data_IF_905075917541
#
_entry.id   IF_905075917541
#
_cell.length_a   1.000
_cell.length_b   1.000
_cell.length_c   1.000
_cell.angle_alpha   90.00
_cell.angle_beta   90.00
_cell.angle_gamma   90.00
#
_symmetry.space_group_name_H-M   'P 1'
#
loop_
_entity.id
_entity.type
_entity.pdbx_description
1 polymer ?
#
# COMPACT_ATOMS: atom_id res chain seq x y z
N UNK A 1 -72.70 33.64 19.69
CA UNK A 1 -71.59 33.25 18.46
C UNK A 1 -70.49 33.40 18.93
N UNK A 2 -70.11 32.11 19.28
CA UNK A 2 -68.17 31.64 19.84
C UNK A 2 -67.54 31.77 19.07
N UNK A 3 -66.78 32.58 19.22
CA UNK A 3 -65.15 32.59 18.29
C UNK A 3 -64.07 32.27 19.43
N UNK A 4 -63.95 30.79 19.23
CA UNK A 4 -62.86 30.03 19.19
C UNK A 4 -61.62 30.24 18.19
N UNK A 5 -60.19 31.60 19.05
CA UNK A 5 -59.12 31.71 18.28
C UNK A 5 -58.41 31.30 19.66
N UNK A 6 -57.21 30.73 20.36
CA UNK A 6 -56.00 30.63 20.79
C UNK A 6 -55.73 29.21 20.94
N UNK A 7 -55.16 28.94 19.54
CA UNK A 7 -54.03 27.53 19.36
C UNK A 7 -52.61 28.55 18.74
N UNK A 8 -51.81 29.04 20.11
CA UNK A 8 -50.71 29.83 19.63
C UNK A 8 -49.95 28.35 19.39
N UNK A 9 -49.75 27.81 18.27
CA UNK A 9 -48.55 27.01 18.16
C UNK A 9 -47.36 27.32 18.17
N UNK A 10 -46.37 27.39 19.61
CA UNK A 10 -45.27 27.05 19.96
C UNK A 10 -44.50 26.71 19.05
N UNK A 11 -43.57 27.36 17.88
CA UNK A 11 -42.89 26.98 17.36
C UNK A 11 -41.42 26.51 18.48
N UNK A 12 -41.41 25.10 18.61
CA UNK A 12 -40.01 24.69 19.01
C UNK A 12 -38.76 25.08 18.10
N UNK A 13 -38.28 25.57 18.49
CA UNK A 13 -36.75 26.23 18.56
C UNK A 13 -36.13 24.90 18.08
N UNK A 14 -35.60 24.20 17.19
CA UNK A 14 -34.95 23.24 17.86
C UNK A 14 -33.25 23.77 17.86
N UNK A 15 -32.10 23.01 18.42
CA UNK A 15 -31.24 23.35 19.12
C UNK A 15 -30.15 22.40 18.00
N UNK A 16 -28.78 22.92 18.23
CA UNK A 16 -28.21 21.84 17.37
C UNK A 16 -27.97 20.49 18.63
N UNK A 17 -28.03 20.64 19.75
CA UNK A 17 -28.28 20.15 20.87
C UNK A 17 -29.39 19.22 21.18
N UNK A 18 -30.06 19.21 20.55
CA UNK A 18 -31.23 18.48 19.76
C UNK A 18 -31.26 17.34 18.98
N UNK A 19 -30.13 17.62 18.42
CA UNK A 19 -29.21 16.43 17.35
C UNK A 19 -29.54 14.92 18.05
N UNK A 20 -30.43 13.90 17.09
CA UNK A 20 -29.77 12.39 18.25
C UNK A 20 -28.20 12.18 18.05
N UNK A 21 -27.83 11.56 18.90
CA UNK A 21 -26.21 11.36 19.16
C UNK A 21 -25.87 10.44 17.92
N UNK A 22 -26.48 9.95 17.22
CA UNK A 22 -26.25 8.90 15.79
C UNK A 22 -25.79 9.96 14.57
N UNK A 23 -26.15 11.27 14.28
CA UNK A 23 -26.41 12.44 13.77
C UNK A 23 -24.97 12.95 14.37
N UNK A 24 -24.57 13.44 15.40
CA UNK A 24 -23.51 13.82 16.04
C UNK A 24 -22.56 13.39 15.52
N UNK A 25 -22.34 11.54 15.65
CA UNK A 25 -21.33 10.48 15.58
C UNK A 25 -21.17 10.86 13.82
N UNK A 26 -21.97 10.69 13.26
CA UNK A 26 -21.82 10.98 11.61
C UNK A 26 -21.17 11.99 11.18
N UNK A 27 -21.17 13.33 12.37
CA UNK A 27 -20.58 14.49 12.25
C UNK A 27 -19.19 14.63 12.20
N UNK A 28 -19.05 13.89 13.55
CA UNK A 28 -17.86 13.63 14.06
C UNK A 28 -17.14 12.95 13.26
N UNK A 29 -17.68 12.10 12.15
CA UNK A 29 -16.44 11.37 11.30
C UNK A 29 -16.57 11.81 10.53
N UNK A 30 -16.72 13.10 9.99
CA UNK A 30 -16.12 14.08 9.00
C UNK A 30 -15.17 15.25 10.05
N UNK A 31 -14.52 14.77 10.64
CA UNK A 31 -13.46 15.66 11.49
C UNK A 31 -12.61 14.89 11.74
N UNK A 32 -11.62 15.14 12.04
CA UNK A 32 -10.31 14.91 12.83
C UNK A 32 -11.00 14.26 14.43
N UNK A 33 -10.95 13.57 14.83
CA UNK A 33 -11.57 13.09 15.86
C UNK A 33 -11.06 14.02 17.50
N UNK A 34 -9.32 14.98 17.08
CA UNK A 34 -8.98 15.34 17.75
C UNK A 34 -9.99 16.99 17.79
N UNK A 35 -10.15 17.36 16.67
CA UNK A 35 -11.35 18.61 16.47
C UNK A 35 -12.33 18.46 16.62
N UNK A 36 -13.11 17.08 16.68
CA UNK A 36 -13.79 16.98 17.33
C UNK A 36 -14.11 17.15 18.61
N UNK A 37 -13.27 16.93 19.38
CA UNK A 37 -12.91 17.23 21.21
C UNK A 37 -12.83 18.61 21.34
N UNK A 38 -11.86 18.82 20.66
CA UNK A 38 -11.52 20.37 21.23
C UNK A 38 -12.80 21.35 20.91
N UNK A 39 -13.73 21.58 19.82
CA UNK A 39 -14.64 21.84 19.43
C UNK A 39 -15.75 21.75 20.51
N UNK A 40 -16.21 20.23 20.64
CA UNK A 40 -17.55 20.03 21.23
C UNK A 40 -17.26 19.15 22.72
N UNK A 41 -16.22 18.64 23.08
CA UNK A 41 -16.02 18.36 24.19
C UNK A 41 -16.41 19.21 25.64
N UNK A 42 -15.79 20.54 25.25
CA UNK A 42 -16.09 21.52 26.74
C UNK A 42 -17.13 22.35 26.24
N UNK A 43 -18.17 21.81 25.63
CA UNK A 43 -19.36 22.33 25.49
C UNK A 43 -20.43 22.31 26.74
N UNK A 44 -20.28 21.16 26.70
CA UNK A 44 -21.50 20.63 28.11
C UNK A 44 -21.65 18.94 28.01
N UNK A 45 -22.23 18.54 29.69
CA UNK A 45 -22.07 17.05 29.82
C UNK A 45 -22.22 16.21 28.66
N UNK A 46 -23.63 16.47 27.77
CA UNK A 46 -24.16 15.33 26.79
C UNK A 46 -22.79 15.55 25.54
N UNK A 47 -21.88 16.31 25.68
CA UNK A 47 -20.94 16.00 24.39
C UNK A 47 -19.69 15.48 25.45
N UNK A 48 -19.46 15.83 26.09
CA UNK A 48 -18.38 15.15 26.78
C UNK A 48 -18.95 13.89 27.15
N UNK A 49 -20.46 13.07 27.71
CA UNK A 49 -20.59 11.64 27.36
C UNK A 49 -20.50 11.24 26.14
N UNK A 50 -20.51 11.94 24.94
CA UNK A 50 -20.07 10.86 23.80
C UNK A 50 -18.93 10.59 23.46
N UNK A 51 -18.07 11.21 23.75
CA UNK A 51 -16.26 10.97 24.06
C UNK A 51 -15.44 10.05 25.01
N UNK A 52 -16.30 10.32 26.46
CA UNK A 52 -15.93 9.35 27.17
C UNK A 52 -16.52 8.21 27.40
N UNK A 53 -17.99 7.98 27.50
CA UNK A 53 -18.78 7.19 27.59
C UNK A 53 -19.63 6.44 26.84
N UNK A 54 -19.42 6.49 25.87
CA UNK A 54 -19.91 6.02 24.50
C UNK A 54 -19.36 4.88 24.31
N UNK A 55 -20.01 3.95 22.99
CA UNK A 55 -18.93 2.81 22.59
C UNK A 55 -19.16 2.96 21.15
N UNK A 56 -18.90 4.42 20.62
CA UNK A 56 -18.26 4.98 19.37
C UNK A 56 -16.79 4.66 19.39
N UNK A 57 -16.70 4.02 17.75
CA UNK A 57 -15.23 3.77 17.70
C UNK A 57 -14.38 5.02 17.52
N UNK A 58 -12.97 4.89 17.38
CA UNK A 58 -12.23 6.50 17.71
C UNK A 58 -11.37 6.27 16.67
N UNK A 59 -10.72 7.13 15.62
CA UNK A 59 -10.20 7.02 14.82
C UNK A 59 -8.88 8.12 15.51
N UNK A 60 -7.56 7.73 15.68
CA UNK A 60 -6.66 8.64 16.54
C UNK A 60 -6.12 9.26 14.87
N UNK A 61 -6.06 10.53 14.23
CA UNK A 61 -4.97 10.85 13.82
C UNK A 61 -3.88 11.99 14.33
N UNK A 62 -2.82 11.56 14.06
CA UNK A 62 -1.86 12.55 14.42
C UNK A 62 -0.69 13.72 13.44
N UNK A 63 -1.41 13.92 13.03
CA UNK A 63 -0.32 14.93 11.69
C UNK A 63 0.02 16.03 11.58
N UNK A 64 -0.75 17.36 12.73
CA UNK A 64 0.07 18.29 12.73
C UNK A 64 -0.13 19.11 14.03
N UNK A 65 -0.49 18.30 15.37
CA UNK A 65 -0.63 18.52 16.80
C UNK A 65 0.64 18.94 17.09
N UNK A 66 1.12 20.37 17.53
CA UNK A 66 2.31 20.70 18.78
C UNK A 66 2.20 19.68 19.59
N UNK A 67 3.77 19.40 20.28
CA UNK A 67 4.25 18.71 21.16
C UNK A 67 3.27 18.58 22.63
N UNK A 68 2.84 20.26 22.68
CA UNK A 68 2.19 20.51 23.66
C UNK A 68 0.54 19.89 24.02
N UNK A 69 0.45 20.08 22.77
CA UNK A 69 -1.46 19.49 22.57
C UNK A 69 -1.10 18.51 22.48
N UNK A 70 -0.40 17.69 22.29
CA UNK A 70 -0.29 16.18 22.19
C UNK A 70 -0.57 15.52 23.65
N UNK A 71 0.52 16.03 24.36
CA UNK A 71 0.78 15.39 25.67
C UNK A 71 -0.31 15.65 26.43
N UNK A 72 -1.43 16.91 26.17
CA UNK A 72 -2.44 16.39 26.67
C UNK A 72 -3.76 15.58 25.93
N UNK A 73 -3.71 15.56 24.59
CA UNK A 73 -4.33 14.86 24.08
C UNK A 73 -4.40 13.12 24.40
N UNK A 74 -3.18 13.07 24.61
CA UNK A 74 -2.18 11.55 25.14
C UNK A 74 -3.08 11.20 26.74
N UNK A 75 -2.68 11.96 27.05
CA UNK A 75 -2.93 12.16 28.78
C UNK A 75 -4.28 11.84 28.98
N UNK A 76 -5.34 12.74 27.76
CA UNK A 76 -6.88 13.44 28.39
C UNK A 76 -7.68 12.24 27.67
N UNK A 77 -6.99 11.74 26.27
CA UNK A 77 -8.57 11.45 25.13
C UNK A 77 -7.54 9.82 24.79
N UNK A 78 -6.42 9.99 24.61
CA UNK A 78 -5.93 8.94 24.13
C UNK A 78 -6.03 7.34 25.00
N UNK A 79 -5.10 7.61 26.33
CA UNK A 79 -5.05 6.71 27.40
C UNK A 79 -6.50 6.43 27.68
N UNK A 80 -7.73 7.00 27.92
CA UNK A 80 -8.71 6.77 28.52
C UNK A 80 -9.92 5.89 27.83
N UNK A 81 -9.57 6.10 26.15
CA UNK A 81 -10.31 5.43 25.14
C UNK A 81 -9.38 4.37 24.74
N UNK A 82 -8.51 3.99 24.86
CA UNK A 82 -7.54 2.75 24.16
C UNK A 82 -8.10 1.31 23.86
N UNK A 83 -9.29 0.79 24.49
CA UNK A 83 -10.27 0.02 24.30
C UNK A 83 -11.04 0.19 23.02
N UNK A 84 -11.14 1.79 22.79
CA UNK A 84 -12.31 1.58 21.80
C UNK A 84 -10.96 2.24 20.70
N UNK A 85 -10.15 2.27 20.25
CA UNK A 85 -9.41 2.84 19.37
C UNK A 85 -9.51 1.71 17.90
N UNK A 86 -9.62 2.03 17.31
CA UNK A 86 -10.12 0.86 15.67
C UNK A 86 -9.06 1.63 14.95
N UNK A 87 -8.62 2.82 14.92
CA UNK A 87 -7.60 3.38 13.80
C UNK A 87 -6.88 4.47 14.21
N UNK A 88 -5.78 4.11 13.99
CA UNK A 88 -4.07 4.84 14.81
C UNK A 88 -3.28 5.14 13.30
N UNK A 89 -3.74 6.50 13.03
CA UNK A 89 -2.36 7.07 12.68
C UNK A 89 -1.43 8.25 12.99
N UNK A 90 -0.16 7.84 12.76
CA UNK A 90 0.89 8.96 13.14
C UNK A 90 1.54 9.21 11.96
N UNK A 91 1.63 10.55 11.90
CA UNK A 91 2.57 10.91 10.60
C UNK A 91 3.13 12.21 11.55
N UNK A 92 3.16 12.57 12.32
CA UNK A 92 3.50 14.08 12.78
C UNK A 92 5.39 13.59 13.33
N UNK A 93 6.47 13.70 12.61
CA UNK A 93 7.98 13.59 12.92
C UNK A 93 8.14 14.12 14.42
N UNK A 94 7.48 14.83 14.95
CA UNK A 94 7.86 15.54 16.20
C UNK A 94 7.43 14.71 17.80
N UNK A 95 6.94 13.56 17.31
CA UNK A 95 6.32 12.57 18.37
C UNK A 95 7.58 11.02 17.63
N UNK A 96 8.01 11.21 19.08
CA UNK A 96 9.03 9.55 19.09
C UNK A 96 7.38 8.70 18.80
N UNK A 97 7.42 7.47 17.84
CA UNK A 97 6.24 6.90 17.88
C UNK A 97 6.62 5.55 18.73
N UNK A 98 7.76 5.26 19.06
CA UNK A 98 8.13 4.30 20.17
C UNK A 98 7.85 4.88 21.66
N UNK A 99 8.23 5.89 22.13
CA UNK A 99 7.73 6.21 23.42
C UNK A 99 6.11 6.27 23.40
N UNK A 100 5.39 6.73 22.19
CA UNK A 100 4.09 6.44 22.22
C UNK A 100 3.59 5.08 22.04
N UNK A 101 3.64 4.27 21.00
CA UNK A 101 3.17 3.01 20.65
C UNK A 101 3.64 2.22 21.79
N UNK A 102 4.89 1.71 22.32
CA UNK A 102 5.09 1.06 23.33
C UNK A 102 4.04 0.88 24.52
N UNK A 103 4.17 2.19 25.10
CA UNK A 103 2.95 2.42 26.13
C UNK A 103 1.73 2.16 25.89
N UNK A 104 1.26 1.85 24.70
CA UNK A 104 0.17 1.96 24.48
C UNK A 104 -0.45 0.63 23.80
N UNK A 105 0.17 -0.17 23.17
CA UNK A 105 0.08 -1.24 22.40
C UNK A 105 -0.83 -2.42 22.87
N UNK A 106 -0.15 -2.84 23.95
CA UNK A 106 -1.09 -3.56 25.15
C UNK A 106 -2.31 -3.43 25.83
N UNK A 107 -2.63 -2.06 25.21
CA UNK A 107 -3.78 -1.69 25.76
C UNK A 107 -5.00 -1.28 24.57
N UNK A 108 -4.26 -1.41 23.26
CA UNK A 108 -5.07 -1.24 21.95
C UNK A 108 -5.69 -2.43 21.40
N UNK A 109 -6.43 -2.80 22.22
CA UNK A 109 -7.35 -4.45 21.86
C UNK A 109 -7.95 -3.94 20.80
N UNK A 110 -8.58 -3.31 20.70
CA UNK A 110 -9.88 -3.16 19.36
C UNK A 110 -8.78 -2.43 18.28
N UNK A 111 -7.70 -2.67 18.07
CA UNK A 111 -6.74 -1.56 17.17
C UNK A 111 -7.02 -2.55 15.72
N UNK A 112 -7.90 -2.34 14.53
CA UNK A 112 -7.64 -2.96 13.72
C UNK A 112 -7.03 -2.29 12.19
N UNK A 113 -6.67 -0.48 12.73
CA UNK A 113 -5.76 -0.38 11.58
C UNK A 113 -4.55 0.82 11.99
N UNK A 114 -3.75 0.05 11.81
CA UNK A 114 -2.18 1.31 12.11
C UNK A 114 -1.38 2.04 10.54
N UNK A 115 -1.54 2.77 10.93
CA UNK A 115 -0.85 4.02 9.70
C UNK A 115 0.32 4.97 10.34
N UNK A 116 1.54 4.34 10.44
CA UNK A 116 2.82 5.00 10.49
C UNK A 116 3.48 5.93 9.29
N UNK A 117 3.52 6.92 9.40
CA UNK A 117 3.80 7.71 8.43
C UNK A 117 5.21 8.57 8.77
N UNK A 118 6.33 8.67 8.29
CA UNK A 118 7.35 10.00 8.29
C UNK A 118 8.20 9.04 9.19
N UNK A 119 8.10 7.95 9.73
CA UNK A 119 8.63 7.00 10.59
C UNK A 119 10.31 6.88 10.96
N UNK A 120 11.01 7.59 11.28
CA UNK A 120 12.52 7.05 11.24
C UNK A 120 12.44 5.47 11.15
N UNK A 121 13.47 4.90 10.09
CA UNK A 121 13.59 3.17 10.05
C UNK A 121 14.35 2.62 11.18
N UNK A 122 15.04 3.17 11.62
CA UNK A 122 15.86 2.71 12.88
C UNK A 122 14.78 1.93 14.05
N UNK A 123 13.48 2.86 14.21
CA UNK A 123 11.89 2.54 14.89
C UNK A 123 11.44 1.39 14.50
N UNK A 124 11.33 1.13 13.21
CA UNK A 124 10.89 -0.14 12.30
C UNK A 124 10.21 -1.32 13.10
N UNK A 125 11.95 -2.27 13.23
CA UNK A 125 12.15 -3.22 13.70
C UNK A 125 11.04 -3.38 15.45
N UNK A 126 12.16 -2.13 16.25
CA UNK A 126 10.89 -1.94 17.90
C UNK A 126 9.60 -2.13 17.41
N UNK A 127 9.07 -1.41 16.42
CA UNK A 127 7.36 -0.98 16.29
C UNK A 127 7.05 -2.66 15.63
N UNK A 128 7.48 -3.60 15.34
CA UNK A 128 6.95 -4.77 14.57
C UNK A 128 7.57 -5.66 15.22
N UNK A 129 8.15 -5.67 16.24
CA UNK A 129 8.32 -6.51 17.52
C UNK A 129 6.90 -6.96 18.53
N UNK A 130 6.25 -5.53 18.68
CA UNK A 130 5.28 -5.35 19.26
C UNK A 130 3.96 -5.29 18.69
N UNK A 131 3.99 -5.52 16.86
CA UNK A 131 2.75 -5.46 16.64
C UNK A 131 2.08 -7.04 17.07
N UNK A 132 2.52 -7.98 17.13
CA UNK A 132 2.35 -9.79 17.46
C UNK A 132 1.27 -9.24 19.13
N UNK A 133 1.33 -8.20 19.68
CA UNK A 133 0.31 -7.63 20.98
C UNK A 133 -0.94 -7.38 20.17
N UNK A 134 -1.07 -7.28 19.19
CA UNK A 134 -2.54 -6.21 18.62
C UNK A 134 -3.48 -7.65 18.10
N UNK A 135 -4.17 -8.00 19.03
CA UNK A 135 -5.19 -9.32 18.30
C UNK A 135 -6.12 -9.33 17.40
N UNK A 136 -6.35 -8.14 16.72
CA UNK A 136 -7.15 -7.72 15.84
C UNK A 136 -6.34 -6.71 14.38
N UNK A 137 -5.44 -6.64 14.83
CA UNK A 137 -4.71 -5.96 13.49
C UNK A 137 -4.71 -6.22 12.35
N UNK A 138 -5.24 -5.60 11.18
CA UNK A 138 -5.89 -6.01 10.11
C UNK A 138 -5.30 -5.98 8.81
N UNK A 139 -4.84 -4.12 9.06
CA UNK A 139 -4.24 -3.34 8.25
C UNK A 139 -3.26 -2.44 8.65
N UNK A 140 -1.54 -2.87 8.50
CA UNK A 140 -0.78 -1.69 8.37
C UNK A 140 -0.15 -1.07 7.53
N UNK A 141 -0.17 -0.17 7.70
CA UNK A 141 0.55 0.48 7.25
C UNK A 141 2.28 1.57 7.59
N UNK A 142 3.22 0.85 6.83
CA UNK A 142 4.38 2.01 7.75
C UNK A 142 5.39 2.36 6.36
N UNK A 143 5.47 3.94 6.92
CA UNK A 143 6.44 4.78 5.12
C UNK A 143 7.28 5.76 6.41
N UNK A 144 8.76 4.86 5.87
CA UNK A 144 9.96 5.44 6.50
C UNK A 144 10.44 6.81 5.52
N UNK A 145 10.82 7.55 6.49
CA UNK A 145 11.32 9.20 5.86
C UNK A 145 12.94 8.72 5.22
N UNK A 146 13.87 7.86 6.07
CA UNK A 146 15.05 7.32 5.94
C UNK A 146 15.68 5.82 5.68
N UNK A 147 16.65 5.71 5.14
CA UNK A 147 16.97 4.43 4.88
C UNK A 147 17.38 3.21 5.89
N UNK A 148 16.60 2.20 5.44
CA UNK A 148 16.86 0.88 6.76
C UNK A 148 18.28 0.51 6.03
N UNK A 149 19.56 0.93 7.61
CA UNK A 149 20.81 0.35 6.86
C UNK A 149 21.47 -1.15 7.70
N UNK A 150 20.39 -1.72 8.24
CA UNK A 150 20.06 -2.95 9.07
C UNK A 150 19.74 -4.33 8.19
N UNK A 151 20.30 -5.33 8.08
CA UNK A 151 19.60 -6.43 8.10
C UNK A 151 18.84 -7.41 9.19
N UNK A 152 17.33 -6.95 9.01
CA UNK A 152 16.21 -7.25 9.91
C UNK A 152 15.70 -7.92 9.24
N UNK A 153 14.92 -8.93 9.46
CA UNK A 153 13.66 -10.06 8.91
C UNK A 153 12.63 -9.44 9.03
N UNK A 154 12.17 -8.10 8.91
CA UNK A 154 11.07 -7.73 8.73
C UNK A 154 10.05 -8.42 8.56
N UNK A 155 10.30 -8.80 7.14
CA UNK A 155 8.95 -9.67 6.41
C UNK A 155 8.59 -10.59 7.12
N UNK A 156 9.69 -11.32 7.94
CA UNK A 156 9.02 -12.67 8.87
C UNK A 156 8.27 -12.56 9.69
N UNK A 157 8.47 -11.61 10.00
CA UNK A 157 7.68 -10.70 11.57
C UNK A 157 6.14 -10.73 11.21
N UNK A 158 6.83 -9.54 10.40
CA UNK A 158 4.98 -9.21 9.77
C UNK A 158 4.10 -10.55 8.59
N UNK A 159 4.75 -11.08 8.15
CA UNK A 159 4.27 -12.65 7.63
C UNK A 159 3.56 -13.80 9.31
N UNK A 160 4.15 -13.34 9.61
CA UNK A 160 3.28 -14.46 11.03
C UNK A 160 2.34 -13.44 12.04
N UNK A 161 2.01 -12.05 11.23
CA UNK A 161 0.68 -11.61 11.95
C UNK A 161 -0.65 -12.26 11.89
N UNK A 162 -1.65 -13.18 12.44
CA UNK A 162 -2.26 -13.81 12.14
C UNK A 162 -3.44 -13.46 11.50
N UNK A 163 -3.64 -12.19 11.93
CA UNK A 163 -5.18 -11.62 11.07
C UNK A 163 -4.74 -10.16 10.21
N UNK A 164 -3.62 -10.46 9.82
CA UNK A 164 -2.93 -9.30 8.80
C UNK A 164 -3.95 -9.28 7.26
N UNK A 165 -4.24 -8.60 6.80
CA UNK A 165 -4.63 -8.64 5.91
C UNK A 165 -4.30 -7.97 4.46
N UNK A 166 -3.99 -6.05 4.98
CA UNK A 166 -3.83 -5.58 4.11
C UNK A 166 -2.23 -4.90 4.53
N UNK A 167 -0.91 -5.36 3.85
CA UNK A 167 0.15 -4.52 4.24
C UNK A 167 0.64 -3.84 3.35
N UNK A 168 1.02 -2.67 3.49
CA UNK A 168 1.94 -1.44 2.68
C UNK A 168 3.09 -1.02 4.00
N UNK A 169 3.95 -1.75 3.00
CA UNK A 169 5.54 -1.31 3.90
C UNK A 169 6.80 -0.27 2.03
N UNK A 170 7.04 1.00 2.57
CA UNK A 170 7.74 2.17 2.14
C UNK A 170 9.10 1.76 2.47
N UNK A 171 9.92 1.48 2.72
CA UNK A 171 11.29 1.14 3.49
C UNK A 171 11.97 0.97 2.14
N UNK A 172 13.16 2.36 2.52
CA UNK A 172 14.35 2.47 1.62
C UNK A 172 15.41 1.32 2.11
N UNK A 173 15.56 0.20 1.49
CA UNK A 173 16.54 -0.98 2.16
C UNK A 173 17.84 -0.50 1.03
N UNK A 174 19.09 -0.22 2.16
CA UNK A 174 20.44 -0.25 1.00
C UNK A 174 20.24 -1.58 0.71
N UNK A 175 20.75 -2.56 1.13
CA UNK A 175 20.72 -4.46 0.97
C UNK A 175 19.42 -5.14 1.80
N UNK A 176 19.06 -6.32 1.29
CA UNK A 176 18.28 -7.08 1.32
C UNK A 176 18.70 -8.25 2.14
N UNK A 177 18.13 -8.81 3.17
CA UNK A 177 18.35 -10.22 3.88
C UNK A 177 18.67 -11.29 2.81
N UNK A 178 19.71 -11.86 2.47
CA UNK A 178 20.07 -13.15 1.82
C UNK A 178 19.25 -14.26 2.30
N UNK A 179 18.34 -14.27 3.32
CA UNK A 179 17.40 -15.39 4.24
C UNK A 179 16.54 -15.10 4.85
N UNK A 180 15.27 -15.30 4.17
CA UNK A 180 14.31 -15.56 4.89
C UNK A 180 14.53 -16.89 5.32
N UNK A 181 14.60 -17.17 6.76
CA UNK A 181 14.74 -18.14 7.31
C UNK A 181 13.43 -18.87 7.68
N UNK A 182 13.95 -20.42 7.24
CA UNK A 182 12.98 -21.36 8.48
C UNK A 182 11.07 -21.25 7.56
N UNK A 183 10.93 -21.96 6.45
CA UNK A 183 9.67 -22.62 6.76
C UNK A 183 9.04 -22.90 7.58
N UNK A 184 8.28 -22.01 8.33
CA UNK A 184 7.17 -22.47 9.45
C UNK A 184 6.29 -23.01 8.56
N UNK A 185 5.27 -23.94 8.53
CA UNK A 185 4.07 -24.92 7.81
C UNK A 185 2.89 -23.68 8.03
N UNK A 186 3.23 -22.00 8.46
CA UNK A 186 1.67 -21.34 8.72
C UNK A 186 1.82 -20.60 7.40
N UNK A 187 1.29 -20.54 6.65
CA UNK A 187 0.50 -19.29 5.82
C UNK A 187 -0.08 -17.93 6.41
N UNK A 188 0.71 -16.81 5.88
CA UNK A 188 0.03 -15.87 6.33
C UNK A 188 -1.43 -15.35 5.45
N UNK A 189 -2.45 -14.76 6.26
CA UNK A 189 -3.92 -14.00 6.24
C UNK A 189 -3.57 -12.60 4.77
N UNK A 190 -2.48 -12.44 4.73
CA UNK A 190 -2.13 -11.27 3.41
C UNK A 190 -2.81 -11.38 2.45
N UNK A 191 -3.87 -10.47 1.93
CA UNK A 191 -4.96 -10.50 0.87
C UNK A 191 -4.21 -9.31 0.04
N UNK A 192 -3.59 -8.43 0.48
CA UNK A 192 -3.23 -7.27 -0.21
C UNK A 192 -1.76 -6.33 0.55
N UNK A 193 -0.49 -6.78 -0.77
CA UNK A 193 0.69 -6.56 -0.19
C UNK A 193 1.38 -5.39 -1.18
N UNK A 194 2.11 -4.32 -0.49
CA UNK A 194 2.54 -3.16 -1.49
C UNK A 194 3.80 -3.27 -0.25
N UNK A 195 4.91 -3.38 -1.54
CA UNK A 195 6.69 -3.35 -0.73
C UNK A 195 6.92 -2.07 -1.96
N UNK A 196 7.34 -1.36 -1.33
CA UNK A 196 7.95 -0.03 -1.86
C UNK A 196 9.50 0.05 -1.50
N UNK A 197 10.08 -1.10 -1.20
CA UNK A 197 11.88 -1.74 -1.35
C UNK A 197 11.94 -2.28 -2.63
N UNK A 198 13.72 -2.39 -2.59
CA UNK A 198 14.10 -2.96 -3.68
C UNK A 198 14.47 -4.69 -3.33
N UNK A 199 13.39 -5.71 -4.15
CA UNK A 199 13.61 -6.98 -3.69
C UNK A 199 14.35 -7.27 -4.76
N UNK A 200 14.80 -8.84 -4.73
CA UNK A 200 15.05 -9.80 -5.85
C UNK A 200 13.82 -10.50 -5.96
N UNK A 201 14.03 -10.64 -7.59
CA UNK A 201 13.08 -12.04 -7.94
C UNK A 201 13.28 -13.20 -6.73
N UNK A 202 13.91 -13.80 -6.64
CA UNK A 202 14.43 -15.27 -5.40
C UNK A 202 13.58 -14.43 -3.92
N UNK A 203 13.80 -13.10 -3.80
CA UNK A 203 13.22 -13.03 -2.47
C UNK A 203 11.73 -12.58 -2.62
N UNK A 204 10.85 -12.22 -3.66
CA UNK A 204 9.83 -12.46 -3.77
C UNK A 204 9.16 -13.68 -4.36
N UNK A 205 9.45 -14.85 -4.97
CA UNK A 205 9.92 -16.01 -4.52
C UNK A 205 9.10 -16.60 -3.32
N UNK A 206 10.34 -16.20 -2.45
CA UNK A 206 10.20 -16.31 -1.00
C UNK A 206 8.98 -16.07 -0.45
N UNK A 207 8.53 -14.82 -0.26
CA UNK A 207 7.75 -13.75 0.05
C UNK A 207 6.17 -14.32 -0.14
N UNK A 208 6.38 -14.65 -1.63
CA UNK A 208 4.93 -15.55 -2.51
C UNK A 208 4.42 -16.77 -1.68
N UNK A 209 6.16 -17.30 -1.14
CA UNK A 209 5.66 -18.99 -0.65
C UNK A 209 4.79 -18.91 0.56
N UNK A 210 4.70 -17.60 1.64
CA UNK A 210 3.77 -17.68 2.32
C UNK A 210 2.67 -16.95 2.00
N UNK A 211 2.26 -16.24 1.43
CA UNK A 211 0.87 -15.74 0.87
C UNK A 211 0.28 -15.89 0.32
N UNK A 212 -0.40 -17.40 0.46
CA UNK A 212 -0.96 -18.21 -0.99
C UNK A 212 -2.74 -17.15 -1.05
N UNK A 213 -3.22 -16.82 -0.16
CA UNK A 213 -4.48 -15.96 -0.28
C UNK A 213 -4.17 -14.58 -0.89
N UNK A 214 -3.20 -14.10 -0.98
CA UNK A 214 -2.75 -12.86 -1.92
C UNK A 214 -3.63 -12.49 -3.03
N UNK A 215 -4.07 -11.26 -3.15
CA UNK A 215 -5.09 -10.86 -4.06
C UNK A 215 -4.40 -10.16 -4.85
N UNK A 216 -3.89 -8.61 -4.61
CA UNK A 216 -3.21 -7.66 -4.96
C UNK A 216 -1.79 -7.46 -4.16
N UNK A 217 -0.83 -7.69 -5.51
CA UNK A 217 0.45 -7.40 -5.37
C UNK A 217 1.28 -6.27 -5.83
N UNK A 218 1.95 -5.45 -5.10
CA UNK A 218 2.73 -4.02 -5.73
C UNK A 218 4.17 -4.00 -5.51
N UNK A 219 4.85 -4.08 -6.06
CA UNK A 219 6.33 -3.86 -5.78
C UNK A 219 6.70 -2.75 -6.29
N UNK A 220 7.99 -1.93 -5.62
CA UNK A 220 8.21 -0.34 -6.26
C UNK A 220 9.25 -0.42 -6.78
N UNK A 221 10.48 -1.80 -6.45
CA UNK A 221 11.19 -1.97 -7.27
C UNK A 221 11.77 -3.39 -7.29
N UNK A 222 11.93 -3.86 -8.16
CA UNK A 222 12.15 -5.57 -8.26
C UNK A 222 13.44 -5.51 -9.16
N UNK A 223 14.62 -6.21 -8.76
CA UNK A 223 15.68 -6.75 -9.13
C UNK A 223 15.90 -7.94 -9.73
N UNK A 224 16.47 -8.18 -10.60
CA UNK A 224 17.38 -9.36 -10.99
C UNK A 224 17.22 -10.37 -10.25
N UNK A 225 17.25 -11.71 -10.54
CA UNK A 225 17.43 -12.81 -9.59
C UNK A 225 19.29 -13.21 -9.46
N UNK A 226 19.87 -13.23 -8.97
CA UNK A 226 21.43 -13.82 -8.57
C UNK A 226 21.68 -15.01 -9.11
N UNK A 227 20.78 -15.94 -8.79
CA UNK A 227 20.81 -17.45 -8.93
C UNK A 227 19.97 -18.06 -9.77
N UNK A 228 20.56 -18.83 -10.86
CA UNK A 228 19.89 -19.63 -11.83
C UNK A 228 19.03 -20.60 -11.51
N UNK A 229 18.38 -20.91 -10.43
CA UNK A 229 17.50 -21.99 -10.09
C UNK A 229 16.54 -21.15 -9.19
N UNK A 230 15.22 -20.61 -9.79
CA UNK A 230 13.69 -20.99 -9.06
C UNK A 230 13.33 -22.16 -9.13
N UNK A 231 14.23 -23.24 -8.61
CA UNK A 231 13.46 -24.90 -8.52
C UNK A 231 12.98 -24.83 -7.16
N UNK A 232 11.89 -24.18 -7.30
CA UNK A 232 10.78 -24.69 -5.90
C UNK A 232 9.70 -25.28 -5.92
N UNK A 233 8.97 -25.83 -5.67
CA UNK A 233 7.28 -25.89 -5.91
C UNK A 233 6.84 -25.14 -5.41
N UNK A 234 6.35 -24.20 -6.45
CA UNK A 234 5.44 -22.55 -7.17
C UNK A 234 4.26 -23.04 -5.91
N UNK A 235 3.97 -22.39 -4.91
CA UNK A 235 2.61 -22.34 -4.32
C UNK A 235 1.75 -21.42 -4.92
N UNK A 236 0.95 -22.00 -5.39
CA UNK A 236 -0.20 -21.70 -6.33
C UNK A 236 -1.36 -20.44 -5.55
N UNK A 237 -0.78 -19.04 -6.52
CA UNK A 237 -1.83 -18.21 -6.13
C UNK A 237 -3.07 -17.62 -7.10
N UNK A 238 -3.84 -18.79 -6.55
CA UNK A 238 -4.85 -18.57 -6.96
C UNK A 238 -6.23 -17.62 -7.07
N UNK A 239 -6.09 -16.99 -6.28
CA UNK A 239 -6.42 -15.59 -5.87
C UNK A 239 -6.05 -14.12 -5.73
N UNK A 240 -4.62 -14.31 -6.59
CA UNK A 240 -3.92 -13.27 -6.69
C UNK A 240 -4.87 -12.78 -8.60
N UNK A 241 -5.40 -11.52 -8.07
CA UNK A 241 -5.78 -10.94 -9.49
C UNK A 241 -5.64 -9.63 -9.88
N UNK A 242 -4.38 -9.20 -9.04
CA UNK A 242 -3.63 -7.47 -9.61
C UNK A 242 -2.13 -8.29 -9.24
N UNK A 243 -1.92 -7.21 -10.09
CA UNK A 243 0.11 -7.08 -9.62
C UNK A 243 0.06 -5.49 -10.57
N UNK A 244 0.94 -5.05 -9.64
CA UNK A 244 2.33 -4.00 -10.24
C UNK A 244 3.40 -4.10 -10.05
N UNK A 245 4.21 -4.16 -10.90
CA UNK A 245 5.89 -4.42 -10.82
C UNK A 245 6.28 -3.33 -11.52
N UNK A 246 7.42 -2.51 -10.46
CA UNK A 246 8.21 -1.51 -11.16
C UNK A 246 9.67 -2.22 -11.19
N UNK A 247 10.30 -2.66 -12.04
CA UNK A 247 11.02 -3.79 -12.83
C UNK A 247 12.59 -3.07 -12.81
N UNK A 248 13.29 -2.93 -12.32
CA UNK A 248 14.86 -2.50 -12.40
C UNK A 248 15.41 -3.63 -12.86
N UNK A 249 16.41 -3.10 -13.81
CA UNK A 249 17.33 -4.76 -15.01
C UNK A 249 16.77 -5.81 -14.35
N UNK A 250 15.55 -6.28 -14.74
CA UNK A 250 14.79 -7.57 -15.09
C UNK A 250 15.25 -8.14 -16.45
N UNK A 251 15.97 -9.30 -16.46
CA UNK A 251 15.90 -9.88 -18.01
C UNK A 251 14.32 -9.79 -18.23
N UNK A 252 14.13 -10.26 -19.38
CA UNK A 252 12.70 -10.77 -19.49
C UNK A 252 12.51 -11.87 -19.62
N UNK A 253 13.21 -13.04 -19.32
CA UNK A 253 13.16 -14.45 -19.53
C UNK A 253 12.99 -14.51 -17.95
N UNK A 254 13.44 -13.96 -17.17
CA UNK A 254 13.34 -14.11 -15.61
C UNK A 254 11.76 -13.18 -15.76
N UNK A 255 11.79 -12.40 -15.76
CA UNK A 255 10.13 -11.66 -15.64
C UNK A 255 9.09 -12.98 -16.12
N UNK A 256 9.28 -13.19 -17.50
CA UNK A 256 8.69 -14.40 -18.21
C UNK A 256 8.15 -15.68 -17.24
N UNK A 257 9.49 -15.74 -16.70
CA UNK A 257 9.64 -17.45 -15.48
C UNK A 257 8.16 -17.14 -14.43
N UNK A 258 8.99 -15.87 -13.63
CA UNK A 258 7.71 -15.40 -12.68
C UNK A 258 6.72 -15.50 -13.01
N UNK A 259 6.21 -14.81 -13.58
CA UNK A 259 4.75 -14.72 -14.43
C UNK A 259 4.05 -16.48 -14.97
N UNK A 260 4.65 -16.97 -15.30
CA UNK A 260 4.07 -17.79 -15.64
C UNK A 260 4.01 -19.30 -14.95
N UNK A 261 5.17 -18.90 -13.26
CA UNK A 261 5.13 -19.77 -12.18
C UNK A 261 3.84 -18.88 -11.28
N UNK A 262 3.63 -18.10 -11.05
CA UNK A 262 2.84 -17.05 -9.74
C UNK A 262 1.54 -15.91 -10.09
N UNK A 263 1.68 -15.72 -11.58
CA UNK A 263 0.77 -15.34 -12.16
C UNK A 263 -0.48 -15.77 -12.89
N UNK A 264 -0.63 -16.74 -13.06
CA UNK A 264 -1.44 -17.16 -14.08
C UNK A 264 -3.01 -16.77 -14.18
N UNK A 265 -3.53 -16.31 -12.80
CA UNK A 265 -5.05 -15.97 -12.25
C UNK A 265 -5.39 -14.13 -12.96
N UNK A 266 -4.29 -13.31 -12.67
CA UNK A 266 -4.29 -12.24 -12.99
C UNK A 266 -5.20 -11.59 -13.71
N UNK A 267 -5.73 -10.30 -13.54
CA UNK A 267 -6.57 -10.14 -14.08
C UNK A 267 -6.09 -8.30 -14.61
N UNK A 268 -5.61 -8.05 -13.52
CA UNK A 268 -4.90 -6.57 -13.90
C UNK A 268 -3.28 -6.55 -13.69
N UNK A 269 -2.73 -6.36 -14.13
CA UNK A 269 -1.02 -6.17 -14.62
C UNK A 269 -0.80 -4.26 -14.99
N UNK A 270 0.00 -4.21 -14.22
CA UNK A 270 0.85 -2.95 -14.35
C UNK A 270 1.80 -3.40 -14.31
N UNK A 271 2.90 -3.02 -15.08
CA UNK A 271 4.37 -2.43 -15.21
C UNK A 271 5.07 -1.74 -15.90
N UNK A 272 6.49 -0.84 -15.10
CA UNK A 272 7.21 0.07 -15.16
C UNK A 272 8.26 -0.70 -15.38
N UNK A 273 9.06 -0.05 -16.57
CA UNK A 273 10.96 -0.29 -16.53
C UNK A 273 11.49 1.23 -16.57
N UNK A 274 11.95 1.74 -15.24
CA UNK A 274 12.30 3.46 -15.87
C UNK A 274 13.70 3.44 -15.87
N UNK A 275 14.33 2.54 -15.82
CA UNK A 275 15.64 2.63 -15.71
C UNK A 275 16.49 1.46 -16.82
N UNK A 276 15.84 1.84 -18.04
CA UNK A 276 16.65 1.01 -19.22
C UNK A 276 18.43 0.89 -19.50
N UNK A 277 19.26 2.01 -18.60
CA UNK A 277 20.29 1.43 -18.86
C UNK A 277 20.80 0.32 -18.56
N UNK A 278 20.48 -0.51 -17.73
CA UNK A 278 21.25 -1.47 -16.37
C UNK A 278 20.47 -2.36 -17.25
N UNK A 279 19.55 -2.55 -18.29
CA UNK A 279 18.86 -4.13 -18.65
C UNK A 279 19.38 -4.88 -20.11
N UNK A 280 20.12 -5.59 -20.10
CA UNK A 280 20.95 -6.67 -20.40
C UNK A 280 20.10 -6.74 -22.16
N UNK A 281 18.38 -6.37 -21.59
CA UNK A 281 17.76 -6.99 -23.16
C UNK A 281 17.02 -6.05 -23.52
N UNK A 282 17.48 -4.52 -23.72
CA UNK A 282 16.23 -3.35 -23.79
C UNK A 282 15.58 -3.65 -24.60
N UNK A 283 15.38 -4.45 -25.48
CA UNK A 283 14.16 -4.32 -26.56
C UNK A 283 13.12 -5.66 -25.87
N UNK A 284 13.26 -6.65 -24.80
CA UNK A 284 13.11 -7.11 -24.89
C UNK A 284 11.23 -7.02 -24.49
N UNK A 285 11.19 -5.98 -23.73
CA UNK A 285 9.87 -4.98 -23.12
C UNK A 285 9.10 -4.66 -23.79
N UNK A 286 9.67 -3.93 -25.27
CA UNK A 286 8.45 -3.52 -26.08
C UNK A 286 8.64 -4.59 -27.48
N UNK A 287 8.72 -5.85 -26.95
CA UNK A 287 8.85 -6.83 -28.23
C UNK A 287 7.37 -7.00 -27.79
N UNK A 288 6.65 -6.88 -28.85
CA UNK A 288 5.14 -6.77 -28.84
C UNK A 288 4.86 -8.50 -29.06
N UNK A 289 5.34 -9.16 -29.57
CA UNK A 289 4.63 -10.57 -30.42
C UNK A 289 4.94 -11.52 -29.09
N UNK A 290 6.21 -11.13 -28.02
CA UNK A 290 6.44 -11.75 -27.09
C UNK A 290 5.83 -11.71 -25.90
N UNK A 291 5.40 -10.84 -26.08
CA UNK A 291 4.35 -10.64 -24.63
C UNK A 291 2.81 -10.91 -25.52
N UNK A 292 2.42 -10.76 -26.67
CA UNK A 292 1.66 -11.30 -26.86
C UNK A 292 1.25 -13.19 -26.55
N UNK A 293 2.47 -13.68 -27.67
CA UNK A 293 2.94 -14.92 -26.85
C UNK A 293 2.06 -15.12 -25.25
N UNK A 294 3.41 -14.13 -24.34
CA UNK A 294 3.16 -14.83 -23.39
C UNK A 294 1.58 -14.67 -22.68
N UNK A 295 0.66 -13.48 -22.86
CA UNK A 295 -0.78 -13.22 -22.86
C UNK A 295 -1.35 -13.97 -23.30
N UNK A 296 -1.15 -14.68 -24.15
CA UNK A 296 -2.44 -15.78 -25.15
C UNK A 296 -2.13 -17.26 -24.68
N UNK A 297 -0.92 -17.49 -24.39
CA UNK A 297 -0.78 -18.77 -23.63
C UNK A 297 -0.96 -18.93 -21.99
N UNK A 298 -0.09 -18.25 -20.92
CA UNK A 298 -0.24 -18.29 -19.57
C UNK A 298 -1.18 -16.97 -18.82
N UNK A 299 -1.78 -16.29 -19.66
CA UNK A 299 -2.18 -14.90 -18.90
C UNK A 299 -3.83 -14.63 -19.27
N UNK A 300 -4.31 -15.60 -19.69
CA UNK A 300 -6.12 -15.80 -20.13
C UNK A 300 -6.95 -15.17 -19.62
N UNK A 301 -6.55 -14.63 -18.18
CA UNK A 301 -7.57 -13.83 -17.54
C UNK A 301 -7.54 -12.51 -17.31
N UNK A 302 -6.03 -11.94 -17.96
CA UNK A 302 -5.88 -10.60 -18.04
C UNK A 302 -6.99 -9.80 -18.95
N UNK A 303 -7.48 -8.73 -17.91
CA UNK A 303 -7.98 -7.51 -18.31
C UNK A 303 -7.65 -6.42 -18.46
N UNK A 304 -6.93 -6.08 -17.80
CA UNK A 304 -5.91 -4.87 -18.12
C UNK A 304 -4.82 -4.76 -17.77
N UNK A 305 -4.57 -4.02 -18.87
CA UNK A 305 -2.68 -4.40 -19.08
C UNK A 305 -1.91 -3.00 -19.38
N UNK A 306 -1.43 -2.66 -18.16
CA UNK A 306 -0.57 -1.49 -18.60
C UNK A 306 1.16 -1.53 -18.60
N UNK A 307 1.74 -0.80 -19.18
CA UNK A 307 3.34 -0.91 -19.41
C UNK A 307 3.57 -0.11 -19.84
N UNK A 308 4.42 0.21 -19.07
CA UNK A 308 5.77 1.87 -18.71
C UNK A 308 7.07 1.07 -18.91
N UNK A 309 7.46 2.10 -20.46
CA UNK A 309 8.71 1.66 -20.39
C UNK A 309 9.73 2.95 -20.83
N UNK A 310 10.67 3.44 -20.14
CA UNK A 310 11.40 4.60 -20.94
C UNK A 310 12.39 3.85 -21.50
N UNK A 311 13.72 4.22 -22.50
CA UNK A 311 14.39 4.06 -23.01
C UNK A 311 15.17 5.16 -23.17
N UNK A 312 16.67 5.10 -22.51
CA UNK A 312 17.76 6.47 -22.82
C UNK A 312 19.25 5.83 -23.73
N UNK A 313 19.53 6.90 -24.39
CA UNK A 313 20.91 6.25 -25.17
C UNK A 313 20.55 5.64 -26.62
N UNK A 314 18.76 5.61 -27.18
CA UNK A 314 18.64 5.55 -28.99
C UNK A 314 19.65 5.90 -29.64
N UNK A 315 20.25 5.97 -30.54
CA UNK A 315 21.21 6.21 -31.31
C UNK A 315 20.29 6.83 -32.39
N UNK A 316 20.46 8.25 -32.84
CA UNK A 316 19.32 9.05 -33.52
C UNK A 316 19.30 8.30 -35.21
N UNK A 317 20.55 7.81 -35.99
CA UNK A 317 20.49 7.41 -37.33
C UNK A 317 19.96 6.20 -37.45
N UNK A 318 20.14 5.27 -36.71
CA UNK A 318 19.61 3.63 -36.73
C UNK A 318 18.72 2.97 -36.00
N UNK A 319 18.78 3.79 -34.37
CA UNK A 319 17.76 2.77 -33.76
C UNK A 319 16.35 3.41 -33.48
N UNK A 320 15.51 4.65 -34.05
CA UNK A 320 14.69 5.34 -33.72
C UNK A 320 13.86 4.61 -34.80
N UNK A 321 14.08 4.11 -36.23
CA UNK A 321 13.05 3.25 -37.06
C UNK A 321 12.87 2.10 -36.60
N UNK A 322 14.27 1.58 -36.01
CA UNK A 322 13.65 0.13 -35.51
C UNK A 322 12.75 0.02 -34.38
N UNK A 323 13.14 1.07 -33.26
CA UNK A 323 12.40 1.11 -32.44
C UNK A 323 10.97 1.84 -32.53
N UNK A 324 10.20 2.29 -33.49
CA UNK A 324 9.61 2.45 -34.08
C UNK A 324 8.77 1.42 -34.74
N UNK A 325 9.33 0.61 -35.65
CA UNK A 325 9.09 -0.91 -35.99
C UNK A 325 8.65 -1.76 -34.90
N UNK A 326 8.94 -1.72 -33.84
CA UNK A 326 8.71 -2.61 -32.61
C UNK A 326 7.65 -2.60 -32.27
N UNK A 327 7.59 -0.18 -31.49
CA UNK A 327 6.01 -0.15 -31.25
C UNK A 327 4.58 -0.48 -32.48
N UNK A 328 5.05 -0.13 -33.30
CA UNK A 328 4.38 -0.47 -34.34
C UNK A 328 3.39 -1.86 -34.40
N UNK A 329 4.11 -2.72 -33.82
CA UNK A 329 3.36 -4.30 -33.58
C UNK A 329 2.07 -4.09 -32.39
N UNK A 330 2.56 -2.92 -31.49
CA UNK A 330 1.08 -2.88 -30.28
C UNK A 330 0.10 -2.13 -31.05
N UNK A 331 -0.23 -2.04 -32.21
CA UNK A 331 -1.26 -1.63 -33.44
C UNK A 331 -1.56 -3.03 -33.88
N UNK A 332 -1.29 -3.91 -34.07
CA UNK A 332 -1.69 -5.26 -33.81
C UNK A 332 -3.20 -5.80 -33.86
N UNK A 333 -4.09 -6.68 -34.50
CA UNK A 333 -5.40 -6.65 -34.18
C UNK A 333 -5.52 -7.26 -33.16
N UNK A 334 -4.42 -7.82 -32.25
CA UNK A 334 -4.73 -8.72 -30.98
C UNK A 334 -4.85 -7.65 -30.07
N UNK A 335 -3.87 -6.09 -30.01
CA UNK A 335 -4.25 -5.60 -29.00
C UNK A 335 -5.26 -4.42 -29.63
N UNK A 336 -5.44 -4.36 -30.00
CA UNK A 336 -6.80 -3.50 -30.45
C UNK A 336 -8.23 -3.96 -30.10
N UNK A 337 -8.37 -5.22 -30.40
CA UNK A 337 -9.64 -6.50 -29.82
C UNK A 337 -9.55 -6.65 -28.02
N UNK A 338 -8.49 -6.73 -27.43
CA UNK A 338 -8.13 -6.17 -25.72
C UNK A 338 -8.63 -4.80 -25.67
N UNK A 339 -8.41 -3.72 -26.47
CA UNK A 339 -8.81 -2.46 -26.02
C UNK A 339 -7.67 -1.88 -24.81
N UNK A 340 -6.07 -2.16 -25.61
CA UNK A 340 -5.21 -2.03 -25.12
C UNK A 340 -4.55 -1.10 -25.82
N UNK A 341 -4.36 0.87 -25.98
CA UNK A 341 -3.55 1.05 -26.48
C UNK A 341 -2.06 1.62 -25.87
N UNK A 342 -1.31 2.04 -26.69
CA UNK A 342 -0.05 2.19 -26.22
C UNK A 342 0.17 3.54 -27.00
N UNK A 343 0.80 4.37 -26.52
CA UNK A 343 1.46 5.77 -27.11
C UNK A 343 3.43 5.74 -26.59
N UNK A 344 3.60 6.16 -27.71
CA UNK A 344 4.94 6.90 -27.42
C UNK A 344 5.22 8.22 -27.79
N UNK A 345 6.53 8.34 -26.68
CA UNK A 345 7.08 10.04 -27.03
C UNK A 345 8.65 10.24 -26.95
N UNK A 346 9.09 10.67 -28.15
CA UNK A 346 10.27 10.65 -28.04
C UNK A 346 11.48 12.01 -27.86
N UNK A 347 12.08 11.99 -26.77
CA UNK A 347 12.68 13.52 -26.77
C UNK A 347 13.91 13.54 -26.43
N UNK A 348 14.50 14.29 -27.48
CA UNK A 348 16.04 14.91 -27.78
C UNK A 348 16.49 15.79 -26.74
N UNK A 349 17.80 15.71 -25.74
CA UNK A 349 17.86 16.54 -24.99
C UNK A 349 19.79 16.81 -25.59
N UNK A 350 20.18 18.00 -25.25
CA UNK A 350 21.70 18.29 -25.41
C UNK A 350 22.63 16.45 -25.29
N UNK A 351 22.36 16.30 -24.11
CA UNK A 351 23.13 14.86 -23.30
C UNK A 351 22.60 13.84 -23.82
N UNK A 352 21.69 13.35 -24.24
CA UNK A 352 20.96 12.26 -24.50
C UNK A 352 19.55 12.34 -25.37
N UNK A 353 19.49 11.17 -26.06
CA UNK A 353 17.77 10.64 -26.60
C UNK A 353 17.11 10.03 -25.47
N UNK A 354 15.53 10.26 -25.52
CA UNK A 354 14.74 9.44 -24.79
C UNK A 354 13.72 8.99 -25.25
N UNK A 355 13.55 7.75 -25.06
CA UNK A 355 12.12 7.72 -25.97
C UNK A 355 11.38 6.67 -24.23
N UNK A 356 10.15 7.28 -24.34
CA UNK A 356 9.17 6.58 -22.96
C UNK A 356 7.83 6.13 -24.00
N UNK A 357 7.21 5.13 -23.85
CA UNK A 357 6.09 3.72 -24.28
C UNK A 357 5.52 3.88 -22.78
N UNK A 358 4.54 4.17 -23.08
CA UNK A 358 3.12 3.75 -21.91
C UNK A 358 1.51 3.20 -22.91
N UNK A 359 1.14 2.81 -22.03
CA UNK A 359 -0.58 2.85 -22.27
C UNK A 359 -1.31 4.02 -22.25
#
# INVERSE_FOLDING_TARGET
>A
TTIDTNSSSKESITTFEDLPNELLYEIFDYLIDYHAFQAFCYLNNRFQNLFFHSNFPIKINIREISKSEFEYYLTHIIKPCTKRIKVFQLSNPCIDPCLLLFSLMKHLTQLTALVLNKIEANYIEPIVDHLSSLPVLSSLTIISINNLIKKNNIYSKLLRLSKLKYCDIIIKLLQCPKSLLVATNEFSTIEYLIIDNEISIDQLTIILSYVPQLRHLSIGNLTESKHDQIEKDAVNLNHLKSASLKLICVPFNQFETLMINYFRQIQVLSIATPFPRFNPDINEYINADRWQQLISTHLLNLRIFDLQYASRGLDPYNKHQAFETLIDKFNSKFWIEHQWFFNWHYRQTTSSNYANFYS
#
